data_IF_737894875133
#
_entry.id   IF_737894875133
#
_cell.length_a   1.000
_cell.length_b   1.000
_cell.length_c   1.000
_cell.angle_alpha   90.00
_cell.angle_beta   90.00
_cell.angle_gamma   90.00
#
_symmetry.space_group_name_H-M   'P 1'
#
loop_
_entity.id
_entity.type
_entity.pdbx_description
1 polymer ?
#
# COMPACT_ATOMS: atom_id res chain seq x y z
N UNK A 1 45.39 -19.23 2.26
CA UNK A 1 45.28 -20.13 3.23
C UNK A 1 43.70 -19.72 3.83
N UNK A 2 42.69 -20.37 3.61
CA UNK A 2 41.27 -20.25 3.98
C UNK A 2 41.21 -20.50 5.58
N UNK A 3 40.98 -19.78 6.26
CA UNK A 3 40.48 -19.77 7.91
C UNK A 3 39.11 -19.75 8.00
N UNK A 4 39.10 -21.39 8.22
CA UNK A 4 37.57 -22.12 9.15
C UNK A 4 37.20 -21.53 9.95
N UNK A 5 36.78 -20.64 10.55
CA UNK A 5 35.74 -20.29 11.15
C UNK A 5 34.07 -21.66 11.28
N UNK A 6 34.28 -21.83 13.27
CA UNK A 6 33.31 -22.79 14.02
C UNK A 6 32.64 -21.97 14.68
N UNK A 7 31.13 -22.02 14.44
CA UNK A 7 30.73 -21.09 14.70
C UNK A 7 28.98 -21.77 15.83
N UNK A 8 29.42 -21.45 17.31
CA UNK A 8 28.20 -21.89 17.96
C UNK A 8 27.16 -21.42 18.47
N UNK A 9 26.34 -21.85 18.57
CA UNK A 9 24.35 -20.89 18.42
C UNK A 9 24.69 -21.58 19.97
N UNK A 10 24.30 -20.55 20.98
CA UNK A 10 23.96 -20.67 22.26
C UNK A 10 21.98 -19.51 22.51
N UNK A 11 21.51 -20.50 23.02
CA UNK A 11 20.42 -19.45 23.59
C UNK A 11 20.33 -18.57 24.89
N UNK A 12 20.22 -17.75 24.94
CA UNK A 12 19.92 -16.73 26.27
C UNK A 12 18.83 -16.35 26.45
N UNK A 13 18.21 -16.75 27.74
CA UNK A 13 17.12 -15.43 27.90
C UNK A 13 17.50 -14.22 27.95
N UNK A 14 15.90 -13.55 27.39
CA UNK A 14 16.65 -11.43 27.46
C UNK A 14 16.18 -11.73 29.41
N UNK A 15 16.83 -10.66 29.38
CA UNK A 15 16.92 -10.00 31.05
C UNK A 15 17.60 -10.29 31.89
N UNK A 16 18.04 -11.52 31.93
CA UNK A 16 19.36 -12.13 32.89
C UNK A 16 20.31 -11.92 33.12
N UNK A 17 20.84 -10.59 32.60
CA UNK A 17 22.28 -9.21 33.92
C UNK A 17 23.27 -9.71 32.87
N UNK A 18 23.05 -10.03 31.88
CA UNK A 18 24.24 -10.42 30.90
C UNK A 18 24.72 -9.06 30.19
N UNK A 19 25.36 -8.31 30.99
CA UNK A 19 25.77 -6.93 30.26
C UNK A 19 25.75 -7.07 28.86
N UNK A 20 27.23 -8.16 28.19
CA UNK A 20 26.70 -8.11 26.50
C UNK A 20 25.17 -8.02 25.62
N UNK A 21 24.35 -9.00 26.31
CA UNK A 21 23.05 -9.51 25.61
C UNK A 21 22.17 -8.12 26.37
N UNK A 22 22.31 -7.43 27.40
CA UNK A 22 21.74 -6.14 27.64
C UNK A 22 21.79 -5.21 26.25
N UNK A 23 23.28 -5.03 26.34
CA UNK A 23 24.00 -4.10 25.31
C UNK A 23 23.21 -4.19 23.70
N UNK A 24 23.36 -5.07 23.10
CA UNK A 24 22.73 -6.00 22.13
C UNK A 24 21.20 -5.36 22.12
N UNK A 25 20.26 -6.20 23.49
CA UNK A 25 18.99 -5.53 23.08
C UNK A 25 18.77 -4.39 23.15
N UNK A 26 19.45 -3.17 23.90
CA UNK A 26 19.40 -1.88 24.29
C UNK A 26 19.64 -1.76 22.78
N UNK A 27 20.92 -2.26 21.95
CA UNK A 27 21.15 -1.56 20.45
C UNK A 27 19.90 -1.27 19.75
N UNK A 28 19.46 -2.86 20.12
CA UNK A 28 17.95 -3.26 18.84
C UNK A 28 17.20 -2.24 19.12
N UNK A 29 16.70 -2.18 20.28
CA UNK A 29 15.77 -1.42 20.54
C UNK A 29 15.59 0.12 20.05
N UNK A 30 16.78 0.72 20.45
CA UNK A 30 17.33 2.28 20.02
C UNK A 30 17.16 2.54 18.58
N UNK A 31 17.82 1.13 17.64
CA UNK A 31 17.21 1.40 16.03
C UNK A 31 16.12 0.98 15.58
N UNK A 32 15.05 0.10 16.27
CA UNK A 32 13.80 0.54 16.68
C UNK A 32 12.93 1.74 16.56
N UNK A 33 13.77 2.81 17.40
CA UNK A 33 13.08 3.72 17.52
C UNK A 33 13.56 4.88 17.45
N UNK A 34 14.09 4.75 16.41
CA UNK A 34 14.71 5.57 15.11
C UNK A 34 13.52 5.86 13.68
N UNK A 35 12.72 4.96 13.81
CA UNK A 35 11.70 4.43 12.92
C UNK A 35 10.00 5.84 13.14
N UNK A 36 10.09 6.71 14.36
CA UNK A 36 9.02 7.61 14.62
C UNK A 36 9.61 8.70 13.58
N UNK A 37 8.88 8.10 12.10
CA UNK A 37 8.46 9.14 11.29
C UNK A 37 7.78 10.29 11.53
N UNK A 38 7.69 11.61 11.85
CA UNK A 38 7.02 12.58 12.22
C UNK A 38 5.50 12.53 11.28
N UNK A 39 5.37 12.08 9.76
CA UNK A 39 5.08 11.41 9.33
C UNK A 39 3.94 10.61 9.58
N UNK A 40 2.12 11.18 9.67
CA UNK A 40 1.47 9.81 10.28
C UNK A 40 1.42 9.09 8.72
N UNK A 41 0.91 7.75 9.46
CA UNK A 41 1.49 7.32 8.22
C UNK A 41 -0.02 7.12 7.59
N UNK A 42 -1.32 7.67 7.62
CA UNK A 42 -2.49 7.70 7.09
C UNK A 42 -1.90 8.73 5.84
N UNK A 43 -1.31 9.89 5.68
CA UNK A 43 -1.01 11.14 5.34
C UNK A 43 -0.16 10.26 4.30
N UNK A 44 1.26 9.33 4.89
CA UNK A 44 2.08 8.74 3.09
C UNK A 44 1.22 7.47 2.41
N UNK A 45 0.29 7.22 3.19
CA UNK A 45 -0.66 6.48 2.73
C UNK A 45 -1.81 7.29 1.33
N UNK A 46 -2.43 8.59 1.90
CA UNK A 46 -3.47 9.76 1.37
C UNK A 46 -2.46 9.43 -0.29
N UNK A 47 -0.97 10.21 -0.07
CA UNK A 47 0.06 10.86 -0.80
C UNK A 47 0.70 9.57 -2.12
N UNK A 48 0.01 8.06 -1.48
CA UNK A 48 0.65 6.79 -2.68
C UNK A 48 -0.48 6.76 -3.38
N UNK A 49 -1.77 7.07 -2.85
CA UNK A 49 -3.36 7.42 -3.26
C UNK A 49 -3.18 7.88 -4.32
N UNK A 50 -2.56 8.98 -4.15
CA UNK A 50 -2.94 10.55 -5.17
C UNK A 50 -1.80 9.69 -6.45
N UNK A 51 -0.91 9.34 -5.80
CA UNK A 51 0.17 9.24 -7.11
C UNK A 51 -0.53 8.40 -7.71
N UNK A 52 -0.73 7.17 -7.44
CA UNK A 52 -1.16 5.86 -8.17
C UNK A 52 -2.71 6.24 -8.80
N UNK A 53 -3.81 7.23 -8.36
CA UNK A 53 -5.09 7.56 -8.87
C UNK A 53 -4.40 8.87 -10.06
N UNK A 54 -3.42 9.47 -10.17
CA UNK A 54 -2.81 9.84 -11.07
C UNK A 54 -2.28 9.80 -12.58
N UNK A 55 -1.06 8.40 -12.43
CA UNK A 55 -0.85 7.76 -12.82
C UNK A 55 -1.92 6.67 -14.05
N UNK A 56 -2.38 6.43 -13.15
CA UNK A 56 -3.79 6.01 -13.44
C UNK A 56 -4.67 6.45 -14.40
N UNK A 57 -4.91 7.49 -14.29
CA UNK A 57 -5.59 8.74 -14.90
C UNK A 57 -4.83 9.10 -15.75
N UNK A 58 -3.58 9.66 -15.48
CA UNK A 58 -3.07 9.52 -17.22
C UNK A 58 -3.06 8.52 -18.50
N UNK A 59 -2.83 6.99 -17.72
CA UNK A 59 -2.85 6.32 -18.54
C UNK A 59 -4.21 6.15 -19.41
N UNK A 60 -5.12 6.34 -18.73
CA UNK A 60 -6.92 6.32 -19.34
C UNK A 60 -7.33 7.54 -20.47
N UNK A 61 -6.73 8.47 -20.01
CA UNK A 61 -6.55 9.57 -20.93
C UNK A 61 -5.79 9.63 -22.17
N UNK A 62 -4.67 8.70 -21.90
CA UNK A 62 -4.24 8.38 -23.48
C UNK A 62 -4.86 7.67 -24.37
N UNK A 63 -5.64 6.40 -23.69
CA UNK A 63 -6.64 6.18 -24.53
C UNK A 63 -7.58 6.57 -25.60
N UNK A 64 -7.13 7.53 -26.31
CA UNK A 64 -8.19 7.81 -26.97
C UNK A 64 -9.21 7.62 -28.06
N UNK A 65 -9.10 6.24 -28.28
CA UNK A 65 -10.18 5.87 -29.09
C UNK A 65 -11.40 4.98 -28.30
N UNK A 66 -11.54 5.48 -27.07
CA UNK A 66 -12.65 4.49 -25.99
C UNK A 66 -13.92 5.64 -25.82
N UNK A 67 -14.95 5.03 -26.42
CA UNK A 67 -16.43 5.73 -25.95
C UNK A 67 -16.28 5.65 -25.21
N UNK A 68 -16.29 5.08 -23.96
CA UNK A 68 -16.03 5.10 -22.36
C UNK A 68 -15.83 5.89 -22.06
N UNK A 69 -14.47 6.95 -22.76
CA UNK A 69 -13.74 8.18 -22.05
C UNK A 69 -14.85 9.53 -21.67
N UNK A 70 -15.45 9.32 -22.91
CA UNK A 70 -16.95 10.43 -22.81
C UNK A 70 -18.11 10.14 -22.07
N UNK A 71 -18.04 8.79 -21.57
CA UNK A 71 -18.74 8.35 -20.77
C UNK A 71 -18.73 8.66 -19.02
N UNK A 72 -17.06 8.32 -18.73
CA UNK A 72 -16.14 8.98 -17.78
C UNK A 72 -14.45 9.11 -18.13
N UNK A 73 -14.64 10.82 -17.92
CA UNK A 73 -13.63 11.25 -17.88
C UNK A 73 -12.54 11.33 -16.19
N UNK A 74 -13.08 10.71 -15.50
CA UNK A 74 -12.15 10.71 -14.47
C UNK A 74 -12.48 9.48 -13.91
N UNK A 75 -11.53 8.90 -13.21
CA UNK A 75 -11.23 7.49 -12.97
C UNK A 75 -11.64 7.41 -11.43
N UNK A 76 -12.03 8.55 -11.12
CA UNK A 76 -12.71 8.13 -9.58
C UNK A 76 -14.13 7.43 -9.24
N UNK A 77 -14.46 6.85 -8.11
CA UNK A 77 -15.87 6.55 -7.60
C UNK A 77 -17.03 6.80 -8.83
N UNK A 78 -17.77 5.94 -9.43
CA UNK A 78 -18.72 6.45 -9.63
C UNK A 78 -20.20 6.88 -9.11
N UNK A 79 -20.62 8.18 -9.10
CA UNK A 79 -21.45 8.71 -8.43
C UNK A 79 -22.89 7.78 -8.39
N UNK A 80 -23.32 7.84 -7.06
CA UNK A 80 -23.68 6.49 -6.45
C UNK A 80 -25.33 7.55 -7.49
N UNK A 81 -26.42 6.71 -8.26
CA UNK A 81 -27.25 7.21 -8.71
C UNK A 81 -28.35 6.79 -7.91
N UNK A 82 -29.52 7.84 -8.30
CA UNK A 82 -30.96 7.28 -7.29
C UNK A 82 -31.65 6.47 -7.85
N UNK A 83 -31.33 6.00 -9.40
CA UNK A 83 -32.32 5.55 -10.13
C UNK A 83 -31.40 3.74 -10.79
N UNK A 84 -31.84 3.04 -9.75
CA UNK A 84 -31.09 1.17 -9.72
C UNK A 84 -31.06 0.69 -11.17
N UNK A 85 -31.77 1.27 -12.23
CA UNK A 85 -31.55 0.84 -13.73
C UNK A 85 -30.42 1.64 -13.90
N UNK A 86 -30.46 2.68 -14.03
CA UNK A 86 -29.20 3.18 -14.57
C UNK A 86 -27.48 2.78 -13.72
N UNK A 87 -28.31 2.84 -12.83
CA UNK A 87 -26.72 2.45 -11.54
C UNK A 87 -26.80 0.84 -12.02
N UNK A 88 -27.06 0.21 -12.59
CA UNK A 88 -26.98 -1.14 -12.65
C UNK A 88 -26.40 -1.39 -13.76
N UNK A 89 -26.69 -0.25 -15.39
CA UNK A 89 -26.25 -0.45 -16.14
C UNK A 89 -24.75 0.27 -16.27
N UNK A 90 -24.20 1.36 -15.31
CA UNK A 90 -23.25 1.98 -14.56
C UNK A 90 -22.13 1.16 -14.41
N UNK A 91 -22.60 0.20 -13.22
CA UNK A 91 -21.36 -0.90 -12.85
C UNK A 91 -21.50 -1.98 -14.03
N UNK A 92 -22.42 -2.38 -14.76
CA UNK A 92 -21.67 -3.53 -15.72
C UNK A 92 -20.94 -2.74 -16.85
N UNK A 93 -20.98 -1.13 -17.26
CA UNK A 93 -20.59 -0.68 -18.56
C UNK A 93 -19.05 -0.35 -17.45
N UNK A 94 -19.11 -0.52 -16.49
CA UNK A 94 -17.88 -0.31 -15.58
C UNK A 94 -16.55 -1.30 -15.35
N UNK A 95 -17.56 -2.61 -15.25
CA UNK A 95 -17.04 -4.31 -15.05
C UNK A 95 -16.41 -4.58 -16.42
N UNK A 96 -17.27 -4.20 -17.74
CA UNK A 96 -16.69 -4.50 -19.48
C UNK A 96 -15.43 -3.59 -19.41
N UNK A 97 -14.96 -2.33 -19.34
CA UNK A 97 -14.03 -1.01 -19.45
C UNK A 97 -12.95 -1.01 -18.59
N UNK A 98 -12.98 -1.32 -17.34
CA UNK A 98 -11.53 -1.25 -16.30
C UNK A 98 -11.86 -2.05 -15.35
N UNK A 99 -10.93 -3.50 -15.27
CA UNK A 99 -10.76 -3.46 -13.63
C UNK A 99 -10.49 -2.57 -12.35
N UNK A 100 -11.64 -2.18 -12.29
CA UNK A 100 -11.07 -1.18 -11.12
C UNK A 100 -11.33 -2.12 -9.55
N UNK A 101 -10.72 -1.56 -8.36
CA UNK A 101 -10.63 -2.52 -7.24
C UNK A 101 -11.87 -2.39 -6.52
N UNK A 102 -13.09 -3.18 -6.75
CA UNK A 102 -13.95 -3.11 -5.62
C UNK A 102 -13.37 -4.20 -4.60
N UNK A 103 -12.09 -4.31 -4.93
CA UNK A 103 -11.48 -6.04 -3.50
C UNK A 103 -10.55 -4.68 -2.68
N UNK A 104 -10.84 -3.30 -2.68
CA UNK A 104 -9.60 -2.45 -1.91
C UNK A 104 -10.34 -1.75 -0.96
N UNK A 105 -11.31 -1.54 -0.97
CA UNK A 105 -12.44 -1.16 0.39
C UNK A 105 -13.79 -1.42 0.60
N UNK A 106 -13.61 -2.75 0.45
CA UNK A 106 -14.03 -3.69 1.73
C UNK A 106 -13.65 -3.32 2.98
N UNK A 107 -14.13 -3.11 4.35
CA UNK A 107 -13.35 -3.68 5.49
C UNK A 107 -12.84 -4.86 5.53
#
# INVERSE_FOLDING_TARGET
>A
MSVLFTILFCWIPSHVGISGNELADNLARSATNSFNSPVPVNEVKKYVKSILHSKWQAQWDLKNTNKLQSIKRLIDCWPNLPIRKLDTVLTRLSEFGAAWPILALVP
#
